data_IF_653526486594
#
_entry.id   IF_653526486594
#
_cell.length_a   1.000
_cell.length_b   1.000
_cell.length_c   1.000
_cell.angle_alpha   90.00
_cell.angle_beta   90.00
_cell.angle_gamma   90.00
#
_symmetry.space_group_name_H-M   'P 1'
#
loop_
_entity.id
_entity.type
_entity.pdbx_description
1 polymer ?
#
# COMPACT_ATOMS: atom_id res chain seq x y z
N UNK A 1 3.44 -23.05 7.53
CA UNK A 1 4.29 -22.24 8.05
C UNK A 1 3.44 -21.01 8.18
N UNK A 2 3.02 -19.96 8.58
CA UNK A 2 2.33 -18.79 8.81
C UNK A 2 3.05 -18.21 7.76
N UNK A 3 2.63 -17.79 6.64
CA UNK A 3 3.49 -17.07 5.45
C UNK A 3 3.00 -15.69 5.98
N UNK A 4 4.55 -15.37 6.12
CA UNK A 4 4.65 -13.27 6.36
C UNK A 4 4.38 -13.08 5.99
N UNK A 5 3.33 -12.83 5.51
CA UNK A 5 3.51 -11.06 3.97
C UNK A 5 4.69 -10.39 4.30
N UNK A 6 5.04 -10.18 2.79
CA UNK A 6 6.43 -9.03 2.91
C UNK A 6 5.68 -7.94 3.14
N UNK A 7 6.06 -7.32 4.01
CA UNK A 7 5.54 -5.76 4.58
C UNK A 7 6.38 -5.08 3.72
N UNK A 8 6.17 -4.02 3.33
CA UNK A 8 6.49 -3.54 2.11
C UNK A 8 6.61 -2.11 2.29
N UNK A 9 8.26 -1.45 2.68
CA UNK A 9 7.96 -0.37 3.25
C UNK A 9 7.38 0.91 2.45
N UNK A 10 6.99 2.13 2.42
CA UNK A 10 6.31 3.07 1.66
C UNK A 10 7.27 3.31 0.10
N UNK A 11 8.32 3.39 0.23
CA UNK A 11 8.94 3.38 -1.23
C UNK A 11 8.79 1.93 -2.03
N UNK A 12 9.30 0.82 -1.67
CA UNK A 12 8.83 -0.37 -2.37
C UNK A 12 6.71 -0.89 -2.26
N UNK A 13 6.28 -0.05 -2.02
CA UNK A 13 4.48 0.30 -2.03
C UNK A 13 4.31 0.76 -3.26
N UNK A 14 5.27 2.32 -3.32
CA UNK A 14 5.22 3.23 -4.05
C UNK A 14 5.55 2.45 -5.81
N UNK A 15 7.03 1.99 -5.69
CA UNK A 15 7.13 0.86 -6.57
C UNK A 15 6.46 -0.36 -7.45
N UNK A 16 5.58 -0.73 -6.52
CA UNK A 16 4.88 -2.16 -6.57
C UNK A 16 3.68 -1.51 -7.34
N UNK A 17 2.98 -0.68 -7.04
CA UNK A 17 1.64 0.31 -7.18
C UNK A 17 2.14 0.99 -8.61
N UNK A 18 3.06 0.98 -9.02
CA UNK A 18 3.93 2.13 -10.10
C UNK A 18 3.52 3.25 -9.65
N UNK A 19 2.71 4.14 -8.46
CA UNK A 19 3.30 5.40 -8.26
C UNK A 19 4.01 6.06 -7.65
N UNK A 20 3.73 7.15 -7.59
CA UNK A 20 5.23 8.21 -6.60
C UNK A 20 4.88 7.79 -5.10
N UNK A 21 6.40 8.10 -4.93
CA UNK A 21 6.39 8.32 -2.95
C UNK A 21 5.34 9.35 -2.37
N UNK A 22 5.18 10.38 -3.02
CA UNK A 22 4.77 11.60 -2.92
C UNK A 22 3.19 11.59 -3.00
N UNK A 23 2.52 10.36 -4.17
CA UNK A 23 1.76 10.14 -4.05
C UNK A 23 0.85 8.90 -2.69
N UNK A 24 1.68 8.35 -2.32
CA UNK A 24 1.69 7.55 -1.25
C UNK A 24 1.92 8.33 0.02
N UNK A 25 2.79 9.48 -0.23
CA UNK A 25 2.80 10.62 0.97
C UNK A 25 1.32 10.95 1.46
N UNK A 26 0.51 11.28 0.53
CA UNK A 26 -0.39 11.79 0.28
C UNK A 26 -1.36 11.16 0.85
N UNK A 27 -1.51 9.70 0.51
CA UNK A 27 -2.31 9.05 0.83
C UNK A 27 -2.60 8.38 2.06
N UNK A 28 -1.50 8.40 2.97
CA UNK A 28 -1.15 8.19 4.03
C UNK A 28 -1.70 9.23 5.29
N UNK A 29 -1.46 10.58 4.99
CA UNK A 29 -2.07 11.02 5.17
C UNK A 29 -3.33 11.87 5.49
N UNK A 30 -4.08 11.21 4.22
CA UNK A 30 -5.12 11.76 3.86
C UNK A 30 -6.59 9.97 4.00
N UNK A 31 -5.49 9.09 4.65
CA UNK A 31 -6.34 7.45 4.86
C UNK A 31 -7.71 8.08 3.76
N UNK A 32 -6.95 8.14 2.69
CA UNK A 32 -7.90 8.04 1.58
C UNK A 32 -8.67 6.71 0.83
N UNK A 33 -7.84 5.90 1.13
CA UNK A 33 -7.81 4.40 0.42
C UNK A 33 -7.30 3.45 1.79
N UNK A 34 -7.96 2.45 2.49
CA UNK A 34 -7.90 1.15 2.91
C UNK A 34 -7.00 0.36 2.56
N UNK A 35 -5.35 0.68 2.49
CA UNK A 35 -4.01 0.20 2.05
C UNK A 35 -3.91 -0.80 3.51
N UNK A 36 -4.34 -0.34 4.06
CA UNK A 36 -4.05 -0.93 5.33
C UNK A 36 -2.77 -0.54 6.00
N UNK A 37 -2.43 0.56 6.20
CA UNK A 37 -0.95 1.16 6.66
C UNK A 37 -0.63 0.84 7.96
N UNK A 38 0.56 -0.31 8.06
CA UNK A 38 1.25 -0.95 9.17
C UNK A 38 1.89 0.02 10.15
N UNK A 39 1.69 0.78 10.83
CA UNK A 39 2.27 2.05 11.13
C UNK A 39 3.17 1.26 12.01
N UNK A 40 4.54 0.77 12.16
CA UNK A 40 5.76 0.45 13.15
C UNK A 40 6.78 1.86 13.81
N UNK A 41 6.70 1.76 14.78
CA UNK A 41 6.59 3.41 15.34
C UNK A 41 6.74 4.59 14.32
N UNK A 42 8.08 5.00 14.10
CA UNK A 42 8.37 5.89 12.81
C UNK A 42 8.08 5.25 11.53
N UNK A 43 7.75 4.26 11.04
CA UNK A 43 8.02 3.78 9.77
C UNK A 43 6.66 3.28 9.55
N UNK A 44 6.18 3.92 8.51
CA UNK A 44 4.46 3.31 7.56
C UNK A 44 5.07 1.99 7.06
N UNK A 45 4.55 0.51 6.94
CA UNK A 45 4.73 -0.49 5.88
C UNK A 45 3.42 -0.70 5.11
N UNK A 46 3.32 -1.85 4.21
CA UNK A 46 2.25 -1.88 3.49
C UNK A 46 2.03 -3.53 3.22
N UNK A 47 0.89 -4.22 3.87
CA UNK A 47 0.82 -5.22 3.02
C UNK A 47 0.84 -5.64 1.99
N UNK A 48 1.60 -6.54 1.00
CA UNK A 48 1.66 -6.41 0.07
C UNK A 48 0.23 -7.22 -1.01
N UNK A 49 -0.79 -7.78 -0.18
CA UNK A 49 -1.83 -8.42 -0.23
C UNK A 49 -2.98 -7.03 -0.47
N UNK A 50 -3.08 -5.97 0.92
CA UNK A 50 -3.61 -5.15 0.66
C UNK A 50 -3.31 -4.05 -0.84
N UNK A 51 -1.76 -3.89 -1.20
CA UNK A 51 -1.67 -3.59 -2.02
C UNK A 51 -1.88 -3.87 -3.47
N UNK A 52 -2.39 -5.44 -3.85
CA UNK A 52 -3.02 -6.15 -5.02
C UNK A 52 -4.54 -5.63 -4.59
N UNK A 53 -5.31 -6.09 -3.47
CA UNK A 53 -6.86 -5.49 -3.68
C UNK A 53 -6.52 -4.53 -3.94
N UNK A 54 -5.95 -3.61 -3.46
CA UNK A 54 -5.95 -2.02 -3.69
C UNK A 54 -6.08 -2.17 -5.32
N UNK A 55 -5.02 -2.44 -6.10
CA UNK A 55 -4.73 -2.63 -7.50
C UNK A 55 -6.29 -3.31 -7.98
N UNK A 56 -6.40 -4.37 -7.57
CA UNK A 56 -7.38 -5.19 -8.14
C UNK A 56 -9.14 -3.88 -8.21
N UNK A 57 -9.28 -3.47 -7.00
CA UNK A 57 -10.54 -2.33 -7.22
C UNK A 57 -10.47 -1.96 -8.14
N UNK A 58 -9.06 -0.94 -8.21
CA UNK A 58 -8.76 -0.01 -9.50
C UNK A 58 -8.76 -0.37 -10.67
N UNK A 59 -8.22 -1.68 -11.10
CA UNK A 59 -8.55 -2.48 -12.50
C UNK A 59 -10.16 -2.65 -12.35
N UNK A 60 -10.57 -2.92 -11.58
CA UNK A 60 -12.38 -3.34 -11.40
C UNK A 60 -13.32 -1.98 -12.09
N UNK A 61 -13.05 -1.16 -11.26
CA UNK A 61 -13.36 0.32 -11.65
C UNK A 61 -13.14 1.14 -13.44
N UNK A 62 -12.25 0.34 -13.82
CA UNK A 62 -11.34 0.85 -15.12
C UNK A 62 -12.26 -0.08 -16.53
N UNK A 63 -13.62 -0.55 -15.90
CA UNK A 63 -14.24 -1.12 -16.92
C UNK A 63 -15.75 -0.25 -16.80
#
# INVERSE_FOLDING_TARGET
>A
MPDKEPLLNRKQAAAYINYSYGTLAVWDCTQRYDLQPIRIGRSVRYRKSALDAFLEERTLKAF
#
